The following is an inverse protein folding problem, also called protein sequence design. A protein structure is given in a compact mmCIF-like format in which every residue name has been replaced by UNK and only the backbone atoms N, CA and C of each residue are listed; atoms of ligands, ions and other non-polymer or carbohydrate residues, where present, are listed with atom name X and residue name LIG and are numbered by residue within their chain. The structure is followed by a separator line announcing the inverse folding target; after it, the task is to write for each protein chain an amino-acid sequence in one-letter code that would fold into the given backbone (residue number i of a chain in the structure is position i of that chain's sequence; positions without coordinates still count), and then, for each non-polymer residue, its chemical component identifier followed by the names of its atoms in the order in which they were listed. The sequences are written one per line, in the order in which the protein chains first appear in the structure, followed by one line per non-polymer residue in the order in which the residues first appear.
data_IF_294980286561
#
_entry.id   IF_294980286561
#
_cell.length_a   1.000
_cell.length_b   1.000
_cell.length_c   1.000
_cell.angle_alpha   90.00
_cell.angle_beta   90.00
_cell.angle_gamma   90.00
#
_symmetry.space_group_name_H-M   'P 1'
#
loop_
_entity.id
_entity.type
_entity.pdbx_description
1 polymer ?
#
# COMPACT_ATOMS: atom_id res chain seq x y z
N UNK A 1 -4.24 13.31 -2.89
CA UNK A 1 -3.65 13.65 -4.13
C UNK A 1 -4.04 12.10 -3.99
N UNK A 2 -4.81 12.48 -5.42
CA UNK A 2 -5.30 11.17 -6.35
C UNK A 2 -4.84 10.89 -7.99
N UNK A 3 -3.84 10.36 -7.59
CA UNK A 3 -3.19 9.67 -8.97
C UNK A 3 -4.37 9.03 -10.02
N UNK A 4 -5.05 9.71 -11.15
CA UNK A 4 -5.78 9.06 -11.85
C UNK A 4 -5.05 8.38 -13.11
N UNK A 5 -5.77 6.77 -13.14
CA UNK A 5 -5.10 5.80 -14.24
C UNK A 5 -6.27 5.55 -14.64
N UNK A 6 -7.00 6.05 -16.15
CA UNK A 6 -8.15 5.22 -16.95
C UNK A 6 -7.59 4.09 -17.46
N UNK A 7 -7.85 2.95 -16.70
CA UNK A 7 -8.60 1.97 -16.70
C UNK A 7 -9.95 1.50 -17.87
N UNK A 8 -9.40 1.34 -19.41
CA UNK A 8 -10.49 0.75 -20.30
C UNK A 8 -10.78 -0.56 -19.88
N UNK A 9 -12.08 -0.31 -19.32
CA UNK A 9 -12.83 -2.03 -19.45
C UNK A 9 -12.67 -2.80 -20.58
N UNK A 10 -12.38 -3.48 -20.53
CA UNK A 10 -12.77 -4.59 -21.66
C UNK A 10 -13.75 -5.78 -20.67
N UNK A 11 -14.93 -5.61 -21.26
CA UNK A 11 -15.66 -6.74 -20.85
C UNK A 11 -15.52 -8.30 -21.01
N UNK A 12 -15.17 -9.18 -19.69
CA UNK A 12 -15.54 -10.25 -19.80
C UNK A 12 -15.88 -10.84 -18.39
N UNK A 13 -16.98 -11.94 -17.92
CA UNK A 13 -16.59 -12.20 -16.57
C UNK A 13 -14.99 -12.77 -16.25
N UNK A 14 -15.70 -11.85 -14.60
CA UNK A 14 -14.15 -12.15 -13.78
C UNK A 14 -14.90 -13.29 -12.35
N UNK A 15 -14.07 -14.55 -12.66
CA UNK A 15 -13.82 -14.97 -11.67
C UNK A 15 -12.42 -14.79 -10.76
N UNK A 16 -12.99 -14.48 -9.38
CA UNK A 16 -11.77 -14.14 -8.98
C UNK A 16 -11.04 -14.95 -7.90
N UNK A 17 -9.82 -15.22 -8.44
CA UNK A 17 -8.82 -15.62 -7.64
C UNK A 17 -8.06 -15.20 -6.49
N UNK A 18 -8.43 -15.23 -5.58
CA UNK A 18 -7.69 -14.42 -4.17
C UNK A 18 -5.80 -14.82 -4.18
N UNK A 19 -5.30 -13.64 -4.70
CA UNK A 19 -3.57 -13.71 -4.75
C UNK A 19 -3.57 -12.59 -5.97
N UNK A 20 -3.88 -12.81 -6.97
CA UNK A 20 -3.67 -11.65 -8.03
C UNK A 20 -4.41 -10.74 -8.23
N UNK A 21 -4.94 -9.84 -7.71
CA UNK A 21 -5.54 -8.58 -8.27
C UNK A 21 -5.09 -7.16 -7.65
N UNK A 22 -4.08 -7.46 -6.62
CA UNK A 22 -3.38 -6.62 -5.44
C UNK A 22 -1.84 -6.23 -6.23
N UNK A 23 -1.63 -7.16 -7.52
CA UNK A 23 -0.21 -6.97 -8.03
C UNK A 23 -0.10 -6.57 -9.38
N UNK A 24 -0.75 -5.07 -8.83
CA UNK A 24 -0.95 -4.27 -10.63
C UNK A 24 0.28 -3.32 -10.86
N UNK A 25 1.26 -4.20 -11.47
CA UNK A 25 2.28 -3.72 -12.15
C UNK A 25 1.87 -3.25 -12.91
N UNK A 26 2.36 -1.59 -13.20
CA UNK A 26 1.78 -0.56 -14.84
C UNK A 26 3.78 -0.74 -15.18
N UNK A 27 3.90 -0.46 -16.18
CA UNK A 27 5.01 -0.37 -16.87
C UNK A 27 4.82 1.29 -18.02
N UNK A 28 5.66 2.61 -17.14
CA UNK A 28 5.62 3.67 -17.67
C UNK A 28 5.97 3.38 -19.03
N UNK A 29 5.17 4.18 -19.77
CA UNK A 29 5.76 4.52 -20.96
C UNK A 29 7.25 5.29 -21.03
N UNK A 30 7.80 5.39 -22.02
CA UNK A 30 9.18 6.35 -22.31
C UNK A 30 8.39 7.31 -23.07
N UNK A 31 8.70 8.69 -22.87
CA UNK A 31 8.42 9.78 -23.95
C UNK A 31 6.96 10.13 -23.26
N UNK A 32 6.52 9.90 -21.80
CA UNK A 32 5.61 10.57 -20.99
C UNK A 32 6.29 12.21 -21.41
N UNK A 33 5.50 13.03 -21.01
CA UNK A 33 5.57 14.74 -20.40
C UNK A 33 4.22 14.74 -19.38
N UNK A 34 4.58 15.16 -18.17
CA UNK A 34 4.16 15.76 -17.19
C UNK A 34 2.88 16.82 -17.90
N UNK A 35 1.34 16.39 -17.21
CA UNK A 35 0.53 17.04 -17.58
C UNK A 35 0.82 18.31 -17.09
N UNK A 36 0.12 19.82 -18.21
CA UNK A 36 0.30 21.03 -17.76
C UNK A 36 -0.55 21.21 -16.09
N UNK A 37 0.01 21.92 -15.28
CA UNK A 37 -0.44 22.09 -14.34
C UNK A 37 -2.11 23.00 -14.15
N UNK A 38 -2.28 23.62 -15.65
CA UNK A 38 -3.47 24.11 -16.04
C UNK A 38 -4.37 23.00 -15.94
N UNK A 39 -3.99 22.01 -16.49
CA UNK A 39 -5.25 21.38 -17.02
C UNK A 39 -5.76 20.26 -15.60
N UNK A 40 -4.69 20.41 -14.32
CA UNK A 40 -5.40 19.27 -13.08
C UNK A 40 -6.26 19.78 -12.22
N UNK A 41 -7.12 18.73 -12.17
CA UNK A 41 -8.60 19.48 -11.59
C UNK A 41 -9.65 19.87 -12.64
N UNK A 42 -9.97 20.47 -13.72
CA UNK A 42 -10.17 21.09 -14.55
C UNK A 42 -11.76 20.08 -14.81
N UNK A 43 -11.24 19.15 -14.70
CA UNK A 43 -12.49 18.23 -15.21
C UNK A 43 -13.31 17.39 -13.98
N UNK A 44 -14.89 17.75 -14.21
CA UNK A 44 -15.70 17.71 -13.17
C UNK A 44 -15.50 16.09 -12.30
N UNK A 45 -15.87 16.61 -10.80
CA UNK A 45 -15.48 15.20 -10.18
C UNK A 45 -16.31 14.03 -10.54
N UNK A 46 -15.14 12.98 -10.86
CA UNK A 46 -15.65 11.36 -11.18
C UNK A 46 -16.52 10.93 -9.78
N UNK A 47 -17.83 10.67 -10.16
CA UNK A 47 -18.41 10.25 -9.45
C UNK A 47 -19.29 8.51 -10.13
N UNK A 48 -19.22 7.72 -9.09
CA UNK A 48 -20.13 6.38 -9.47
C UNK A 48 -20.98 6.58 -8.02
N UNK A 49 -22.36 6.23 -8.86
CA UNK A 49 -23.04 6.18 -8.00
C UNK A 49 -23.11 5.11 -6.48
N UNK A 50 -22.79 4.12 -7.10
CA UNK A 50 -22.97 2.98 -6.21
C UNK A 50 -21.53 3.14 -5.06
N UNK A 51 -20.33 3.63 -5.34
CA UNK A 51 -19.54 4.06 -4.30
C UNK A 51 -19.46 5.00 -3.55
N UNK A 52 -20.38 6.24 -3.75
CA UNK A 52 -21.15 7.26 -2.98
C UNK A 52 -21.97 6.40 -1.96
N UNK A 53 -23.00 5.51 -2.22
CA UNK A 53 -23.56 4.36 -1.53
C UNK A 53 -23.23 4.14 -0.22
N UNK A 54 -22.10 3.17 -1.18
CA UNK A 54 -21.10 2.39 -0.36
C UNK A 54 -20.01 3.49 0.83
N UNK A 55 -19.80 4.37 0.50
CA UNK A 55 -19.17 5.24 1.14
C UNK A 55 -20.23 5.84 2.40
N UNK A 56 -21.52 6.08 1.82
CA UNK A 56 -21.94 6.39 3.03
C UNK A 56 -22.33 5.22 3.90
N UNK A 57 -22.69 4.21 3.73
CA UNK A 57 -22.73 3.24 4.89
C UNK A 57 -21.65 2.73 5.12
N UNK A 58 -20.35 2.85 4.45
CA UNK A 58 -19.42 2.28 5.49
C UNK A 58 -19.30 3.83 6.77
N UNK A 59 -19.90 4.90 6.01
CA UNK A 59 -19.27 6.34 7.11
C UNK A 59 -20.82 6.00 8.52
N UNK A 60 -21.61 5.36 8.00
CA UNK A 60 -22.50 5.18 8.81
C UNK A 60 -22.43 4.33 9.88
N UNK A 61 -21.65 3.27 9.70
CA UNK A 61 -21.11 1.91 10.02
C UNK A 61 -20.05 2.42 11.33
N UNK A 62 -19.12 3.14 11.06
CA UNK A 62 -17.48 3.39 12.08
C UNK A 62 -18.40 4.76 12.70
N UNK A 63 -19.63 5.48 12.25
CA UNK A 63 -19.82 6.20 13.68
C UNK A 63 -20.72 5.90 14.78
N UNK A 64 -21.17 4.55 14.56
CA UNK A 64 -21.41 3.97 15.87
C UNK A 64 -20.13 3.58 16.58
N UNK A 65 -19.25 3.48 16.59
CA UNK A 65 -18.19 4.27 17.59
C UNK A 65 -17.75 5.34 18.03
N UNK A 66 -18.42 6.41 17.47
CA UNK A 66 -17.85 7.83 17.59
C UNK A 66 -18.15 8.13 19.36
N UNK A 67 -19.07 7.05 20.22
CA UNK A 67 -19.49 7.04 21.83
C UNK A 67 -18.31 6.37 22.51
N UNK A 68 -16.97 6.00 21.70
CA UNK A 68 -16.54 5.03 22.59
C UNK A 68 -15.36 6.09 22.95
N UNK A 69 -14.47 6.04 23.95
CA UNK A 69 -13.19 7.04 24.43
C UNK A 69 -12.03 6.09 23.75
N UNK A 70 -11.37 7.07 23.07
CA UNK A 70 -9.99 7.06 22.13
C UNK A 70 -9.31 5.98 22.68
N UNK A 71 -8.48 6.55 23.79
CA UNK A 71 -7.65 5.74 24.69
C UNK A 71 -8.13 4.13 24.77
N UNK A 72 -9.81 3.99 25.67
CA UNK A 72 -9.81 2.91 25.52
C UNK A 72 -10.08 1.92 24.64
N UNK A 73 -10.40 2.37 23.69
CA UNK A 73 -10.75 1.68 21.92
C UNK A 73 -9.75 1.86 21.48
N UNK A 74 -8.32 1.87 21.69
CA UNK A 74 -7.02 2.06 21.12
C UNK A 74 -6.16 0.45 21.98
N UNK A 75 -6.33 0.87 23.53
CA UNK A 75 -5.52 -0.17 23.77
C UNK A 75 -6.65 -1.32 23.96
N UNK A 76 -8.41 -0.90 23.26
CA UNK A 76 -8.81 -2.60 22.97
C UNK A 76 -8.43 -3.07 22.30
N UNK A 77 -8.74 -2.33 20.95
CA UNK A 77 -8.42 -3.16 19.88
C UNK A 77 -6.44 -3.08 19.37
N UNK A 78 -5.57 -2.73 20.53
CA UNK A 78 -4.59 -3.10 20.02
C UNK A 78 -4.30 -4.75 20.49
N UNK A 79 -5.04 -5.03 22.11
CA UNK A 79 -5.18 -6.19 22.40
C UNK A 79 -5.67 -7.07 21.47
N UNK A 80 -6.31 -6.97 20.84
CA UNK A 80 -7.59 -7.81 20.20
C UNK A 80 -7.08 -8.34 19.03
N UNK A 81 -5.54 -7.17 18.43
CA UNK A 81 -5.02 -7.49 17.26
C UNK A 81 -4.15 -8.76 16.75
N UNK A 82 -4.39 -9.35 16.44
CA UNK A 82 -3.50 -10.99 16.42
C UNK A 82 -2.15 -10.37 15.80
N UNK A 83 -2.35 -9.96 15.01
CA UNK A 83 -0.50 -9.10 14.16
C UNK A 83 0.28 -8.45 15.10
N UNK A 84 0.06 -8.30 16.51
CA UNK A 84 0.38 -7.85 17.36
C UNK A 84 1.47 -8.55 17.38
N UNK A 85 0.94 -10.28 17.52
CA UNK A 85 2.05 -11.15 18.06
C UNK A 85 3.17 -11.43 16.94
N UNK A 86 2.94 -11.07 15.79
CA UNK A 86 4.17 -10.94 14.13
C UNK A 86 5.10 -9.68 14.56
N UNK A 87 4.78 -8.78 15.14
CA UNK A 87 5.63 -7.78 15.36
C UNK A 87 6.87 -7.97 16.84
N UNK A 88 5.67 -8.57 17.10
CA UNK A 88 6.54 -9.19 19.13
C UNK A 88 7.60 -10.00 18.26
N UNK A 89 7.26 -11.57 17.77
CA UNK A 89 8.23 -12.27 17.10
C UNK A 89 9.33 -11.60 16.17
N UNK A 90 9.06 -10.71 15.45
CA UNK A 90 9.81 -10.50 14.78
C UNK A 90 10.92 -9.60 15.18
N UNK A 91 10.49 -8.88 16.49
CA UNK A 91 11.41 -7.73 17.21
C UNK A 91 12.32 -8.51 18.01
N UNK A 92 11.68 -9.84 18.71
CA UNK A 92 13.13 -10.76 19.48
C UNK A 92 13.68 -11.42 18.27
N UNK A 93 13.42 -12.24 17.54
CA UNK A 93 14.08 -12.81 16.82
C UNK A 93 14.96 -12.27 15.43
N UNK A 94 14.62 -11.74 14.50
CA UNK A 94 14.95 -10.66 13.54
C UNK A 94 15.34 -9.22 13.85
N UNK A 95 14.96 -8.80 14.87
CA UNK A 95 15.65 -7.23 15.10
C UNK A 95 15.94 -5.89 14.57
N UNK A 96 15.28 -5.99 12.97
CA UNK A 96 15.41 -4.93 12.09
C UNK A 96 15.01 -3.34 12.53
N UNK A 97 15.78 -2.85 12.25
CA UNK A 97 15.77 -1.15 12.01
C UNK A 97 14.24 -0.73 12.36
N UNK A 98 14.19 -0.03 13.02
CA UNK A 98 12.80 0.53 12.65
C UNK A 98 11.81 0.02 12.62
N UNK A 99 11.52 -1.43 13.27
CA UNK A 99 10.48 -1.87 13.32
C UNK A 99 8.92 -1.64 13.99
N UNK A 100 7.69 -1.36 12.58
CA UNK A 100 6.97 -1.01 13.04
C UNK A 100 5.85 -2.19 12.03
N UNK A 101 4.46 -1.49 12.17
CA UNK A 101 3.71 -2.26 11.10
C UNK A 101 3.60 -2.32 10.22
N UNK A 102 3.89 -0.75 9.63
CA UNK A 102 4.40 -0.73 8.18
C UNK A 102 5.29 -1.37 7.94
N UNK A 103 6.53 -1.34 8.34
CA UNK A 103 7.78 -2.45 8.42
C UNK A 103 7.15 -3.79 7.89
N UNK A 104 6.10 -4.40 8.41
CA UNK A 104 5.99 -5.89 8.17
C UNK A 104 5.26 -6.51 7.33
N UNK A 105 3.99 -5.26 6.72
CA UNK A 105 3.28 -4.92 5.69
C UNK A 105 3.95 -4.83 4.14
N UNK A 106 5.15 -3.72 4.80
CA UNK A 106 6.03 -3.52 3.32
C UNK A 106 7.03 -4.90 3.27
N UNK A 107 7.49 -6.02 4.39
CA UNK A 107 8.52 -6.72 4.11
C UNK A 107 7.82 -8.21 3.54
N UNK A 108 6.29 -8.24 3.99
CA UNK A 108 5.38 -9.23 3.09
C UNK A 108 5.27 -8.88 1.69
N UNK A 109 4.97 -8.00 1.71
CA UNK A 109 4.64 -7.42 0.08
C UNK A 109 6.04 -7.84 -0.89
N UNK A 110 6.92 -7.27 -0.47
CA UNK A 110 8.79 -6.94 -1.33
C UNK A 110 8.71 -8.86 -1.05
N UNK A 111 8.74 -9.61 -0.27
CA UNK A 111 8.55 -11.16 -0.25
C UNK A 111 7.79 -11.79 -0.83
N UNK A 112 6.39 -11.57 -1.30
CA UNK A 112 5.58 -12.28 -1.70
C UNK A 112 4.78 -11.78 -3.36
N UNK A 113 5.77 -10.49 -3.85
CA UNK A 113 5.58 -10.01 -4.82
C UNK A 113 6.99 -9.54 -5.71
N UNK A 114 7.03 -9.92 -7.03
CA UNK A 114 8.18 -9.87 -7.67
C UNK A 114 8.69 -8.84 -7.78
N UNK A 115 8.74 -7.38 -6.88
CA UNK A 115 8.84 -6.39 -6.60
C UNK A 115 10.12 -5.40 -7.57
N UNK A 116 11.38 -6.90 -7.29
CA UNK A 116 12.57 -6.02 -7.98
C UNK A 116 12.71 -7.19 -9.16
N UNK A 117 13.30 -6.71 -10.31
CA UNK A 117 13.22 -7.79 -11.50
C UNK A 117 14.44 -8.10 -11.17
N UNK A 118 14.92 -9.22 -11.20
CA UNK A 118 16.63 -10.39 -11.64
C UNK A 118 17.86 -9.69 -11.99
N UNK A 119 16.93 -8.98 -13.24
CA UNK A 119 17.77 -8.22 -14.45
C UNK A 119 18.12 -6.92 -13.36
N UNK A 120 19.06 -6.47 -12.34
CA UNK A 120 19.22 -5.33 -12.37
C UNK A 120 20.36 -4.46 -12.94
N UNK A 121 20.00 -3.19 -13.64
CA UNK A 121 20.82 -2.96 -14.56
C UNK A 121 22.47 -3.18 -14.35
N UNK A 122 23.53 -2.72 -15.28
CA UNK A 122 24.73 -2.98 -15.41
C UNK A 122 25.39 -2.38 -13.93
N UNK A 123 24.40 -1.67 -13.48
CA UNK A 123 25.47 -0.69 -11.92
C UNK A 123 24.44 -1.32 -11.05
N UNK A 124 24.19 -2.31 -10.87
CA UNK A 124 23.87 -2.69 -9.88
C UNK A 124 22.68 -1.89 -9.10
N UNK A 125 22.21 -0.86 -9.36
CA UNK A 125 21.75 0.01 -8.85
C UNK A 125 19.98 0.15 -8.93
N UNK A 126 19.32 0.08 -7.57
CA UNK A 126 17.76 0.66 -7.62
C UNK A 126 17.52 1.62 -6.96
N UNK A 127 16.55 2.45 -7.96
CA UNK A 127 16.31 3.84 -7.05
C UNK A 127 14.58 3.27 -7.09
N UNK A 128 14.10 3.65 -5.82
CA UNK A 128 12.68 3.47 -5.21
C UNK A 128 12.11 5.19 -5.13
N UNK A 129 11.11 5.11 -5.11
CA UNK A 129 10.17 6.47 -4.43
C UNK A 129 9.18 6.16 -3.27
N UNK A 130 9.00 6.43 -2.39
CA UNK A 130 7.89 6.13 -1.28
C UNK A 130 7.26 7.42 -1.55
N UNK A 131 5.84 7.21 -0.98
CA UNK A 131 4.69 8.18 -1.01
C UNK A 131 4.07 8.46 0.57
N UNK A 132 4.30 8.76 1.37
CA UNK A 132 4.07 8.54 2.27
C UNK A 132 3.53 9.62 3.21
N UNK A 133 3.17 9.73 4.80
CA UNK A 133 3.16 10.62 5.15
C UNK A 133 4.17 10.63 6.73
N UNK A 134 4.34 9.42 6.92
CA UNK A 134 5.72 9.14 7.85
C UNK A 134 6.44 8.54 7.48
N UNK A 135 7.72 9.22 5.95
CA UNK A 135 8.45 7.95 5.46
C UNK A 135 9.71 7.54 6.75
N UNK A 136 10.19 6.29 6.28
CA UNK A 136 11.11 5.32 6.96
C UNK A 136 10.73 3.96 7.04
N UNK A 137 9.82 3.63 7.42
CA UNK A 137 9.51 2.14 7.56
C UNK A 137 9.40 1.06 6.42
N UNK A 138 8.82 1.98 5.51
CA UNK A 138 9.34 1.11 4.23
C UNK A 138 10.47 1.47 3.76
N UNK A 139 11.13 2.02 3.90
CA UNK A 139 12.38 2.57 3.24
C UNK A 139 13.27 1.29 4.11
N UNK A 140 13.09 1.15 5.09
CA UNK A 140 13.75 0.62 6.13
C UNK A 140 13.70 -1.10 5.58
N UNK A 141 12.53 -1.09 5.80
CA UNK A 141 11.94 -2.69 5.08
C UNK A 141 12.74 -2.55 3.69
N UNK A 142 12.80 -2.17 3.09
CA UNK A 142 13.19 -2.78 1.48
C UNK A 142 14.89 -2.38 1.87
N UNK A 143 15.52 -2.11 2.16
CA UNK A 143 16.53 -2.41 2.77
C UNK A 143 16.78 -3.31 3.18
N UNK A 144 16.52 -3.93 4.37
CA UNK A 144 16.32 -5.42 4.74
C UNK A 144 16.63 -6.68 3.81
N UNK A 145 15.00 -6.39 3.24
CA UNK A 145 14.72 -7.44 1.99
C UNK A 145 15.92 -7.27 0.99
N UNK A 146 16.30 -6.26 0.51
CA UNK A 146 17.39 -6.33 -0.15
C UNK A 146 19.32 -6.97 -0.31
N UNK A 147 19.16 -6.76 1.32
CA UNK A 147 20.41 -7.13 1.70
C UNK A 147 20.18 -8.99 2.49
N UNK A 148 18.92 -9.17 2.46
CA UNK A 148 19.17 -10.63 2.10
C UNK A 148 18.90 -11.55 1.29
N UNK A 149 18.31 -10.86 0.27
CA UNK A 149 17.85 -11.72 -0.85
C UNK A 149 18.41 -11.38 -2.62
N UNK A 150 19.04 -10.15 -2.50
CA UNK A 150 19.67 -9.51 -3.54
C UNK A 150 21.27 -9.18 -3.46
N UNK A 151 21.84 -9.67 -2.89
CA UNK A 151 23.52 -9.27 -2.25
C UNK A 151 24.36 -10.17 -3.14
#
# INVERSE_FOLDING_TARGET
MCIYFTCKKMSTEKMYTQGEEFCKSFTLKTGWELPNHNDMFTKPQWKLEDYQNLKTVLNSTKQKLNFFDLDQWHSHTTKMNPAGLVIKHIRHHIRPDFLTQAWCKFYEIAYGSNLIPHNINDRNIVSTVHLCEAPGAFVSSLNHYMAINHE
#
